data_IF_468380360724
#
_entry.id   IF_468380360724
#
_cell.length_a   1.000
_cell.length_b   1.000
_cell.length_c   1.000
_cell.angle_alpha   90.00
_cell.angle_beta   90.00
_cell.angle_gamma   90.00
#
_symmetry.space_group_name_H-M   'P 1'
#
loop_
_entity.id
_entity.type
_entity.pdbx_description
1 polymer ?
#
# COMPACT_ATOMS: atom_id res chain seq x y z
N UNK A 1 2.09 -5.11 -8.69
CA UNK A 1 0.49 -5.84 -8.62
C UNK A 1 1.40 -7.34 -7.95
N UNK A 2 2.77 -7.58 -8.38
CA UNK A 2 3.11 -8.84 -7.60
C UNK A 2 3.20 -8.96 -6.37
N UNK A 3 3.34 -7.54 -5.60
CA UNK A 3 3.10 -8.20 -3.45
C UNK A 3 1.53 -8.60 -3.73
N UNK A 4 0.38 -8.41 -4.26
CA UNK A 4 -0.92 -8.41 -4.27
C UNK A 4 -1.44 -9.87 -4.59
N UNK A 5 -0.99 -10.05 -6.13
CA UNK A 5 -1.37 -11.37 -6.69
C UNK A 5 -0.18 -12.43 -5.88
N UNK A 6 0.67 -12.26 -5.18
CA UNK A 6 1.02 -13.16 -4.64
C UNK A 6 0.58 -13.65 -2.95
N UNK A 7 0.46 -12.48 -2.38
CA UNK A 7 -0.40 -12.80 -1.14
C UNK A 7 -2.00 -13.04 -1.23
N UNK A 8 -2.46 -12.64 -2.21
CA UNK A 8 -4.35 -12.89 -2.21
C UNK A 8 -4.51 -13.93 -3.50
N UNK A 9 -4.00 -14.34 -4.54
CA UNK A 9 -4.31 -15.09 -5.51
C UNK A 9 -3.64 -16.19 -5.31
N UNK A 10 -2.40 -16.24 -4.67
CA UNK A 10 -1.14 -17.22 -4.87
C UNK A 10 -1.26 -17.59 -3.21
N UNK A 11 -1.53 -17.15 -2.41
CA UNK A 11 -1.82 -17.17 -0.92
C UNK A 11 -0.46 -17.56 -0.64
N UNK A 12 0.80 -16.80 -0.76
CA UNK A 12 1.97 -16.91 -0.64
C UNK A 12 2.04 -16.15 1.05
N UNK A 13 3.18 -17.02 1.65
CA UNK A 13 3.78 -15.96 3.09
C UNK A 13 4.11 -15.82 2.76
N UNK A 14 3.80 -13.85 2.29
CA UNK A 14 4.85 -12.39 2.09
C UNK A 14 5.39 -12.06 3.22
N UNK A 15 4.91 -12.31 4.58
CA UNK A 15 5.69 -12.04 5.67
C UNK A 15 7.16 -12.64 5.83
N UNK A 16 6.79 -13.76 4.92
CA UNK A 16 8.87 -14.72 5.75
C UNK A 16 9.54 -14.12 4.43
N UNK A 17 10.94 -13.46 5.25
CA UNK A 17 11.62 -12.90 3.99
C UNK A 17 12.39 -13.88 2.58
N UNK A 18 12.53 -14.96 3.19
CA UNK A 18 12.90 -16.33 2.15
C UNK A 18 11.69 -16.18 1.32
N UNK A 19 10.20 -15.96 1.65
CA UNK A 19 9.30 -16.03 0.11
C UNK A 19 8.91 -15.10 -0.44
N UNK A 20 9.09 -13.78 0.22
CA UNK A 20 9.21 -12.12 -0.59
C UNK A 20 10.40 -12.08 -1.14
N UNK A 21 11.13 -12.28 -0.84
CA UNK A 21 13.04 -12.68 -1.72
C UNK A 21 12.62 -13.03 -2.79
N UNK A 22 12.37 -14.49 -2.94
CA UNK A 22 11.61 -15.05 -4.20
C UNK A 22 10.63 -14.66 -5.04
N UNK A 23 9.78 -14.41 -4.31
CA UNK A 23 8.32 -14.00 -5.49
C UNK A 23 8.33 -12.51 -6.18
N UNK A 24 9.72 -11.64 -5.25
CA UNK A 24 10.64 -10.34 -6.03
C UNK A 24 11.17 -10.81 -6.93
N UNK A 25 12.19 -11.75 -6.80
CA UNK A 25 12.95 -12.05 -8.38
C UNK A 25 12.33 -12.73 -9.32
N UNK A 26 11.52 -13.56 -9.28
CA UNK A 26 10.77 -14.13 -10.16
C UNK A 26 9.43 -12.87 -10.76
N UNK A 27 9.86 -11.67 -10.16
CA UNK A 27 8.80 -10.90 -10.53
C UNK A 27 9.99 -9.71 -11.71
N UNK A 28 11.37 -10.06 -11.65
CA UNK A 28 12.13 -9.24 -11.93
C UNK A 28 13.08 -8.48 -11.39
N UNK A 29 12.38 -8.13 -10.02
CA UNK A 29 13.16 -7.39 -8.76
C UNK A 29 14.43 -7.73 -8.26
N UNK A 30 15.25 -7.04 -7.47
CA UNK A 30 16.61 -7.51 -6.91
C UNK A 30 15.45 -7.74 -5.53
N UNK A 31 15.43 -8.72 -5.19
CA UNK A 31 14.71 -9.46 -3.81
C UNK A 31 15.43 -9.13 -2.66
N UNK A 32 16.63 -9.69 -2.83
CA UNK A 32 17.67 -8.95 -1.62
C UNK A 32 17.64 -7.57 -1.39
N UNK A 33 18.31 -6.61 -2.66
CA UNK A 33 18.18 -5.42 -2.42
C UNK A 33 17.37 -4.56 -1.58
N UNK A 34 16.12 -4.97 -2.08
CA UNK A 34 14.84 -4.47 -1.44
C UNK A 34 14.61 -4.75 -0.03
N UNK A 35 15.06 -6.08 0.43
CA UNK A 35 14.87 -6.98 1.90
C UNK A 35 16.48 -5.75 2.07
N UNK A 36 16.87 -5.72 2.14
CA UNK A 36 18.18 -4.76 2.75
C UNK A 36 17.56 -3.38 2.74
N UNK A 37 16.73 -2.65 1.92
CA UNK A 37 16.60 -1.65 1.85
C UNK A 37 15.51 -1.36 2.75
N UNK A 38 14.63 -2.28 2.83
CA UNK A 38 13.03 -1.95 3.84
C UNK A 38 14.16 -1.95 5.89
N UNK A 39 15.32 -2.05 6.13
CA UNK A 39 16.03 -2.50 6.84
C UNK A 39 16.26 -0.68 7.52
N UNK A 40 16.81 -0.59 6.75
CA UNK A 40 17.23 1.17 6.73
C UNK A 40 16.77 1.68 7.07
N UNK A 41 16.96 2.87 8.76
CA UNK A 41 16.34 3.33 9.38
C UNK A 41 15.37 4.47 8.57
N UNK A 42 15.70 5.36 7.37
CA UNK A 42 15.10 6.15 6.73
C UNK A 42 13.42 5.65 6.02
N UNK A 43 13.66 4.60 5.51
CA UNK A 43 12.69 3.39 5.00
C UNK A 43 11.69 3.46 5.52
N UNK A 44 11.88 3.14 6.84
CA UNK A 44 11.22 2.70 8.05
C UNK A 44 10.42 4.19 8.85
N UNK A 45 11.44 5.06 9.13
CA UNK A 45 10.91 6.35 9.58
C UNK A 45 9.71 7.14 8.34
N UNK A 46 10.10 6.94 7.43
CA UNK A 46 9.30 7.00 6.05
C UNK A 46 7.67 6.41 6.13
N UNK A 47 7.62 4.82 5.87
CA UNK A 47 6.39 4.47 6.60
C UNK A 47 5.50 4.62 7.48
N UNK A 48 6.49 5.02 8.98
CA UNK A 48 5.43 5.31 10.11
C UNK A 48 5.39 6.85 9.81
N UNK A 49 5.87 7.72 9.65
CA UNK A 49 5.42 8.62 8.99
C UNK A 49 4.23 9.10 7.92
N UNK A 50 3.68 8.44 7.00
CA UNK A 50 3.18 8.29 6.21
C UNK A 50 1.76 7.98 7.00
N UNK A 51 1.96 6.26 7.26
CA UNK A 51 0.59 5.82 8.20
C UNK A 51 0.35 7.22 9.16
N UNK A 52 1.14 7.44 10.24
CA UNK A 52 0.82 8.94 11.05
C UNK A 52 -0.31 9.66 10.70
N UNK A 53 0.38 10.25 9.54
CA UNK A 53 0.02 11.77 8.85
C UNK A 53 -1.38 11.13 8.40
N UNK A 54 -1.38 9.41 7.75
CA UNK A 54 -2.97 9.43 7.20
C UNK A 54 -3.88 9.11 8.51
N UNK A 55 -3.63 8.70 9.69
CA UNK A 55 -4.21 8.71 10.80
C UNK A 55 -4.56 9.86 11.66
N UNK A 56 -3.61 10.82 11.19
CA UNK A 56 -4.47 12.18 11.69
C UNK A 56 -5.35 12.98 10.71
N UNK A 57 -5.11 12.49 9.40
CA UNK A 57 -6.20 12.98 8.60
C UNK A 57 -7.38 12.59 8.59
N UNK A 58 -7.79 11.21 9.85
CA UNK A 58 -8.99 10.49 10.01
C UNK A 58 -8.90 9.46 9.14
N UNK A 59 -7.76 8.92 8.70
CA UNK A 59 -7.96 7.32 7.97
C UNK A 59 -8.14 6.39 9.36
N UNK A 60 -9.13 5.64 9.13
CA UNK A 60 -9.63 3.96 10.21
C UNK A 60 -9.20 2.78 9.43
N UNK A 61 -9.47 2.82 8.06
CA UNK A 61 -8.98 1.75 7.13
C UNK A 61 -8.36 1.19 6.02
N UNK A 62 -8.59 0.52 5.63
CA UNK A 62 -8.15 0.26 4.24
C UNK A 62 -8.79 -0.71 3.23
N UNK A 63 -9.26 -0.41 1.93
CA UNK A 63 -8.61 1.03 1.53
C UNK A 63 -9.60 2.29 2.05
N UNK A 64 -9.28 3.59 1.87
CA UNK A 64 -9.55 4.83 1.78
C UNK A 64 -8.88 5.89 1.72
N UNK A 65 -10.10 6.85 0.79
CA UNK A 65 -9.64 7.66 -0.48
C UNK A 65 -9.81 8.91 0.10
N UNK A 66 -9.08 10.27 -0.34
CA UNK A 66 -9.32 11.15 -0.28
C UNK A 66 -9.79 12.30 -1.61
N UNK A 67 -10.60 12.99 -2.19
CA UNK A 67 -10.64 14.02 -2.81
C UNK A 67 -10.91 15.00 -2.12
N UNK A 68 -9.81 16.22 -1.90
CA UNK A 68 -9.40 17.36 -1.40
C UNK A 68 -9.81 17.10 -0.07
N UNK A 69 -10.95 17.78 1.16
CA UNK A 69 -11.18 17.46 1.94
C UNK A 69 -11.85 15.96 3.05
N UNK A 70 -12.43 15.45 1.62
CA UNK A 70 -14.07 14.34 1.63
C UNK A 70 -13.02 13.34 1.90
N UNK A 71 -13.69 12.09 2.42
CA UNK A 71 -13.16 11.24 2.83
C UNK A 71 -14.10 9.95 2.54
N UNK A 72 -13.33 8.91 1.52
CA UNK A 72 -14.47 7.84 1.28
C UNK A 72 -13.35 6.55 1.59
N UNK A 73 -14.59 5.47 2.60
CA UNK A 73 -13.86 4.48 3.00
C UNK A 73 -14.56 3.35 2.13
N UNK A 74 -13.53 2.19 1.57
CA UNK A 74 -13.72 1.06 1.13
C UNK A 74 -14.18 0.58 -0.59
N UNK A 75 -14.10 0.27 -0.60
CA UNK A 75 -13.87 -0.01 -2.23
C UNK A 75 -15.03 0.22 -3.25
N UNK A 76 -16.26 -0.44 -1.85
CA UNK A 76 -17.80 0.12 -2.55
C UNK A 76 -17.98 1.93 -2.89
N UNK A 77 -16.95 2.52 -2.81
CA UNK A 77 -17.23 3.89 -2.71
C UNK A 77 -16.26 4.69 -3.98
N UNK A 78 -15.70 3.51 -4.86
CA UNK A 78 -14.99 4.46 -5.97
C UNK A 78 -16.32 5.09 -6.74
N UNK A 79 -17.16 4.58 -6.75
CA UNK A 79 -18.37 5.61 -7.50
C UNK A 79 -18.43 6.92 -7.14
N UNK A 80 -18.58 7.07 -5.88
CA UNK A 80 -18.33 8.23 -5.15
C UNK A 80 -17.40 9.15 -5.21
N UNK A 81 -15.65 8.91 -5.36
CA UNK A 81 -14.83 8.99 -5.32
C UNK A 81 -14.90 9.59 -6.78
N UNK A 82 -15.06 9.23 -7.71
CA UNK A 82 -14.98 9.85 -9.23
C UNK A 82 -16.21 10.87 -9.48
N UNK A 83 -17.06 10.28 -8.93
CA UNK A 83 -18.36 11.88 -8.92
C UNK A 83 -17.87 12.65 -7.83
N UNK A 84 -16.91 13.25 -6.93
CA UNK A 84 -16.77 14.39 -6.01
C UNK A 84 -15.28 14.37 -7.05
N UNK A 85 -14.52 14.04 -7.63
CA UNK A 85 -13.40 14.24 -8.37
C UNK A 85 -13.88 15.30 -9.76
N UNK A 86 -14.98 14.93 -9.81
CA UNK A 86 -15.36 15.94 -11.20
C UNK A 86 -16.66 16.96 -10.85
N UNK A 87 -17.23 16.73 -9.60
CA UNK A 87 -17.41 17.92 -9.12
C UNK A 87 -16.50 19.10 -8.59
N UNK A 88 -15.45 19.16 -8.31
CA UNK A 88 -14.28 20.06 -7.82
C UNK A 88 -13.21 20.76 -9.36
N UNK A 89 -13.80 19.93 -10.30
CA UNK A 89 -13.13 20.66 -11.57
C UNK A 89 -13.82 22.16 -11.63
#
# INVERSE_FOLDING_TARGET
DTVYKNMWEQGLKMDDPEVIAIALDDAGFDGAEILEGIMEQSVKDELLNNTTASVERGTFGSPTFYVGDEIYFGKDRLGSVEEEIESQK
#
